data_IF_461732191720
#
_entry.id   IF_461732191720
#
_cell.length_a   1.000
_cell.length_b   1.000
_cell.length_c   1.000
_cell.angle_alpha   90.00
_cell.angle_beta   90.00
_cell.angle_gamma   90.00
#
_symmetry.space_group_name_H-M   'P 1'
#
loop_
_entity.id
_entity.type
_entity.pdbx_description
1 polymer ?
#
# COMPACT_ATOMS: atom_id res chain seq x y z
N UNK A 1 -3.55 -2.06 -8.89
CA UNK A 1 -3.30 -2.98 -9.72
C UNK A 1 -4.39 -3.86 -10.08
N UNK A 2 -5.00 -4.44 -11.32
CA UNK A 2 -6.00 -5.29 -11.37
C UNK A 2 -5.31 -6.31 -12.60
N UNK A 3 -5.12 -7.64 -11.88
CA UNK A 3 -4.90 -8.88 -12.49
C UNK A 3 -5.73 -9.80 -12.97
N UNK A 4 -5.70 -10.59 -13.94
CA UNK A 4 -6.62 -11.57 -14.30
C UNK A 4 -6.14 -12.99 -13.32
N UNK A 5 -7.23 -13.69 -12.95
CA UNK A 5 -7.03 -14.57 -12.11
C UNK A 5 -7.54 -15.96 -12.66
N UNK A 6 -6.73 -16.88 -12.68
CA UNK A 6 -7.47 -18.43 -13.42
C UNK A 6 -8.74 -19.18 -12.10
N UNK A 7 -9.56 -19.42 -12.60
CA UNK A 7 -10.65 -20.21 -12.14
C UNK A 7 -10.25 -21.04 -10.86
N UNK A 8 -9.08 -21.65 -10.94
CA UNK A 8 -8.38 -22.72 -9.56
C UNK A 8 -7.65 -21.68 -8.08
N UNK A 9 -7.16 -20.85 -8.89
CA UNK A 9 -6.62 -20.01 -8.18
C UNK A 9 -7.15 -18.68 -7.00
N UNK A 10 -8.46 -18.89 -7.15
CA UNK A 10 -9.06 -17.85 -6.38
C UNK A 10 -8.83 -18.85 -4.98
N UNK A 11 -9.38 -20.23 -5.13
CA UNK A 11 -9.25 -20.76 -4.17
C UNK A 11 -7.91 -20.31 -3.19
N UNK A 12 -6.85 -20.42 -3.62
CA UNK A 12 -5.79 -20.26 -3.00
C UNK A 12 -5.46 -18.88 -2.58
N UNK A 13 -5.84 -18.29 -3.36
CA UNK A 13 -5.92 -16.99 -2.57
C UNK A 13 -6.77 -16.77 -1.72
N UNK A 14 -8.24 -17.48 -1.34
CA UNK A 14 -9.15 -17.36 -0.18
C UNK A 14 -8.33 -17.53 0.97
N UNK A 15 -7.64 -19.41 0.89
CA UNK A 15 -6.76 -19.96 1.97
C UNK A 15 -5.88 -19.20 2.67
N UNK A 16 -5.24 -18.00 1.87
CA UNK A 16 -3.99 -16.96 2.06
C UNK A 16 -4.89 -15.83 2.97
N UNK A 17 -6.20 -15.12 2.27
CA UNK A 17 -6.77 -14.25 3.15
C UNK A 17 -7.33 -14.56 3.84
N UNK A 18 -7.60 -15.62 5.06
CA UNK A 18 -7.97 -15.80 6.28
C UNK A 18 -8.66 -15.09 6.62
N UNK A 19 -10.03 -14.98 7.49
CA UNK A 19 -10.47 -13.80 8.13
C UNK A 19 -11.02 -12.08 7.22
N UNK A 20 -10.30 -12.56 5.88
CA UNK A 20 -10.97 -11.28 5.02
C UNK A 20 -12.33 -11.55 4.07
N UNK A 21 -13.41 -10.64 3.95
CA UNK A 21 -14.00 -10.85 3.05
C UNK A 21 -13.82 -10.78 1.76
N UNK A 22 -14.44 -11.71 0.68
CA UNK A 22 -14.15 -11.77 -0.88
C UNK A 22 -14.94 -10.36 -1.23
N UNK A 23 -15.17 -9.10 -1.77
CA UNK A 23 -15.85 -8.18 -1.80
C UNK A 23 -16.28 -7.95 -3.53
N UNK A 24 -17.25 -8.28 -3.65
CA UNK A 24 -17.45 -7.28 -5.39
C UNK A 24 -17.29 -6.00 -5.51
N UNK A 25 -16.46 -5.85 -6.67
CA UNK A 25 -15.90 -4.38 -6.97
C UNK A 25 -17.22 -3.48 -8.39
N UNK A 26 -17.66 -2.82 -8.36
CA UNK A 26 -18.57 -2.13 -9.52
C UNK A 26 -17.86 -1.48 -10.33
N UNK A 27 -17.46 -2.18 -11.83
CA UNK A 27 -17.28 -1.54 -12.41
C UNK A 27 -16.97 0.12 -12.52
N UNK A 28 -18.12 1.15 -12.82
CA UNK A 28 -18.57 2.13 -12.07
C UNK A 28 -17.22 2.98 -11.18
N UNK A 29 -16.64 2.12 -10.12
CA UNK A 29 -15.96 2.44 -9.31
C UNK A 29 -14.58 2.28 -8.97
N UNK A 30 -14.63 2.24 -10.19
CA UNK A 30 -12.87 1.67 -10.70
C UNK A 30 -12.99 3.01 -12.19
N UNK A 31 -11.35 3.81 -11.56
CA UNK A 31 -10.63 5.07 -12.35
C UNK A 31 -9.47 4.03 -12.65
N UNK A 32 -9.25 4.31 -13.72
CA UNK A 32 -8.22 3.87 -14.59
C UNK A 32 -7.05 4.23 -14.61
N UNK A 33 -5.72 4.41 -13.62
CA UNK A 33 -4.60 5.60 -14.28
C UNK A 33 -3.83 5.11 -15.06
N UNK A 34 -4.44 4.86 -16.40
CA UNK A 34 -3.83 4.46 -17.74
C UNK A 34 -3.92 5.95 -18.51
N UNK A 35 -5.19 6.09 -18.47
CA UNK A 35 -6.10 6.94 -19.39
C UNK A 35 -7.24 6.42 -20.00
N UNK A 36 -7.82 4.90 -19.54
CA UNK A 36 -8.79 4.63 -20.26
C UNK A 36 -9.79 5.00 -19.49
N UNK A 37 -10.97 5.11 -20.05
CA UNK A 37 -12.48 5.64 -19.80
C UNK A 37 -13.01 4.10 -18.48
N UNK A 38 -12.48 3.27 -19.01
CA UNK A 38 -13.37 2.22 -18.23
C UNK A 38 -12.49 0.98 -17.83
N UNK A 39 -12.48 -0.05 -16.69
CA UNK A 39 -11.73 -1.43 -16.78
C UNK A 39 -12.33 -2.58 -17.77
N UNK A 40 -11.13 -3.26 -18.41
CA UNK A 40 -11.40 -4.70 -18.95
C UNK A 40 -12.72 -4.89 -18.73
N UNK A 41 -13.56 -5.75 -19.55
CA UNK A 41 -15.12 -6.80 -19.54
C UNK A 41 -14.30 -8.13 -18.60
N UNK A 42 -15.29 -7.78 -17.35
CA UNK A 42 -15.17 -8.68 -15.91
C UNK A 42 -15.73 -8.54 -14.74
N UNK A 43 -15.59 -9.55 -14.27
CA UNK A 43 -16.13 -9.15 -12.76
C UNK A 43 -14.80 -8.92 -11.34
N UNK A 44 -15.02 -7.94 -11.26
CA UNK A 44 -14.09 -7.60 -10.24
C UNK A 44 -13.65 -7.51 -8.71
N UNK A 45 -12.81 -7.99 -7.65
CA UNK A 45 -13.15 -8.44 -6.73
C UNK A 45 -11.62 -7.88 -5.93
N UNK A 46 -11.92 -7.44 -4.58
CA UNK A 46 -10.59 -7.47 -3.60
C UNK A 46 -11.27 -8.34 -2.52
N UNK A 47 -10.18 -8.58 -1.18
CA UNK A 47 -10.25 -8.88 -0.27
C UNK A 47 -10.35 -7.70 0.78
N UNK A 48 -11.25 -7.74 1.09
CA UNK A 48 -11.30 -6.60 2.41
C UNK A 48 -11.70 -7.14 3.52
N UNK A 49 -11.48 -6.19 4.68
CA UNK A 49 -11.49 -6.62 6.44
C UNK A 49 -12.88 -6.83 6.32
N UNK A 50 -13.41 -7.48 7.05
CA UNK A 50 -14.69 -7.23 7.31
C UNK A 50 -15.37 -6.32 8.36
N UNK A 51 -14.51 -5.40 9.02
CA UNK A 51 -14.78 -4.05 9.71
C UNK A 51 -13.55 -3.21 9.42
N UNK A 52 -13.89 -1.94 9.19
CA UNK A 52 -12.69 -1.15 9.26
C UNK A 52 -12.05 -0.51 10.52
N UNK A 53 -10.75 -0.78 10.69
CA UNK A 53 -10.11 -0.26 12.07
C UNK A 53 -9.27 0.65 11.81
N UNK A 54 -9.67 1.83 12.24
CA UNK A 54 -8.88 3.03 12.26
C UNK A 54 -7.72 2.67 12.89
N UNK A 55 -6.61 3.79 13.04
CA UNK A 55 -5.29 3.74 13.15
C UNK A 55 -5.19 4.07 14.68
N UNK A 56 -4.74 3.65 15.77
CA UNK A 56 -4.76 3.56 17.52
C UNK A 56 -3.76 3.11 17.96
N UNK A 57 -3.21 3.33 18.70
CA UNK A 57 -2.33 2.45 19.55
C UNK A 57 -2.30 1.70 20.09
N UNK A 58 -3.64 0.52 20.08
CA UNK A 58 -3.65 -1.16 19.29
C UNK A 58 -3.57 -1.74 18.13
N UNK A 59 -3.94 -0.52 17.16
CA UNK A 59 -3.34 -0.74 15.76
C UNK A 59 -2.57 0.33 14.78
N UNK A 60 -1.39 0.58 15.95
CA UNK A 60 -0.15 1.67 14.89
C UNK A 60 0.00 1.06 13.16
N UNK A 61 -0.05 2.40 12.84
CA UNK A 61 0.92 1.99 11.42
C UNK A 61 2.25 1.50 11.61
N UNK A 62 2.49 0.32 10.81
CA UNK A 62 4.26 -0.33 10.95
C UNK A 62 4.70 0.16 9.85
N UNK A 63 6.43 0.69 9.85
CA UNK A 63 6.86 0.95 8.68
C UNK A 63 6.88 -0.01 7.47
N UNK A 64 7.53 -0.76 8.72
CA UNK A 64 8.12 -1.97 7.52
C UNK A 64 6.86 -2.38 6.62
N UNK A 65 5.72 -2.60 6.81
CA UNK A 65 4.59 -3.19 6.24
C UNK A 65 3.98 -1.74 5.11
N UNK A 66 4.16 -0.49 5.38
CA UNK A 66 4.50 0.75 4.41
C UNK A 66 4.92 0.26 3.34
N UNK A 67 6.37 -0.45 3.78
CA UNK A 67 7.60 -0.26 3.07
C UNK A 67 7.08 -1.46 1.87
N UNK A 68 6.62 -2.43 2.82
CA UNK A 68 6.25 -3.77 1.66
C UNK A 68 5.00 -3.02 0.44
N UNK A 69 4.40 -2.19 1.23
CA UNK A 69 3.01 -1.68 0.07
C UNK A 69 3.92 -0.80 -0.96
N UNK A 70 4.48 0.26 -0.42
CA UNK A 70 5.19 0.60 -1.28
C UNK A 70 6.40 0.41 -2.68
N UNK A 71 6.96 -0.43 -2.08
CA UNK A 71 8.29 -0.82 -2.44
C UNK A 71 7.31 -1.77 -4.03
N UNK A 72 5.89 -2.93 -3.87
CA UNK A 72 5.58 -3.12 -4.50
C UNK A 72 5.10 -2.27 -5.81
N UNK A 73 4.37 -1.08 -5.07
CA UNK A 73 4.47 0.17 -6.06
C UNK A 73 4.97 0.56 -7.17
N UNK A 74 6.52 0.93 -6.31
CA UNK A 74 7.90 1.15 -7.25
C UNK A 74 8.39 0.19 -7.89
N UNK A 75 8.18 -1.53 -8.00
CA UNK A 75 8.51 -2.17 -8.56
C UNK A 75 8.14 -2.32 -10.17
N UNK A 76 6.22 -1.66 -9.62
CA UNK A 76 5.05 -1.77 -10.85
C UNK A 76 6.25 -0.81 -11.23
N UNK A 77 6.11 0.91 -11.16
CA UNK A 77 6.75 2.00 -12.11
C UNK A 77 7.61 1.56 -12.71
N UNK A 78 8.71 0.64 -12.12
CA UNK A 78 10.13 -0.12 -12.31
C UNK A 78 9.88 -0.18 -13.90
N UNK A 79 8.71 -1.72 -13.66
CA UNK A 79 8.47 -2.54 -14.80
C UNK A 79 7.77 -2.02 -15.54
N UNK A 80 6.44 -1.04 -15.24
CA UNK A 80 5.77 -0.61 -16.86
C UNK A 80 5.63 0.90 -16.52
N UNK A 81 6.62 1.52 -17.82
CA UNK A 81 6.25 2.64 -18.15
C UNK A 81 5.13 3.59 -17.90
N UNK A 82 3.80 2.89 -18.37
CA UNK A 82 2.81 3.64 -17.60
C UNK A 82 1.79 4.13 -16.71
N UNK A 83 2.60 3.16 -15.93
CA UNK A 83 1.88 3.46 -14.68
C UNK A 83 3.13 4.76 -13.59
N UNK A 84 4.38 4.76 -14.08
CA UNK A 84 5.21 5.85 -13.82
C UNK A 84 4.67 6.92 -14.62
N UNK A 85 4.73 6.92 -15.30
CA UNK A 85 3.54 8.49 -15.82
C UNK A 85 2.48 8.44 -15.36
N UNK A 86 1.65 7.62 -14.39
CA UNK A 86 0.42 7.92 -13.81
C UNK A 86 0.97 8.07 -12.77
N UNK A 87 1.91 8.48 -12.11
CA UNK A 87 2.63 8.11 -10.88
C UNK A 87 2.10 7.56 -9.70
N UNK A 88 1.68 6.28 -10.48
CA UNK A 88 1.12 4.65 -9.41
C UNK A 88 1.65 4.80 -7.64
N UNK A 89 2.95 5.44 -7.66
CA UNK A 89 2.99 4.89 -6.05
C UNK A 89 2.77 6.51 -5.12
N UNK A 90 2.78 7.38 -6.12
CA UNK A 90 1.78 8.86 -5.47
C UNK A 90 0.51 8.05 -5.69
N UNK A 91 -0.11 8.01 -5.88
CA UNK A 91 -1.19 7.62 -5.96
C UNK A 91 -1.59 6.75 -4.99
N UNK A 92 -0.96 5.55 -4.39
CA UNK A 92 -0.98 4.65 -3.35
C UNK A 92 -1.49 5.74 -2.07
N UNK A 93 -0.76 6.74 -1.95
CA UNK A 93 -1.09 7.46 -0.76
C UNK A 93 -1.91 8.34 -0.75
N UNK A 94 -2.23 9.21 -2.11
CA UNK A 94 -3.87 10.05 -2.11
C UNK A 94 -4.91 9.58 -2.23
N UNK A 95 -4.70 8.20 -2.68
CA UNK A 95 -5.51 7.10 -2.91
C UNK A 95 -6.53 6.24 -1.77
N UNK A 96 -5.58 6.45 -0.15
CA UNK A 96 -5.79 5.80 0.56
C UNK A 96 -5.93 6.93 1.78
N UNK A 97 -6.21 6.59 2.80
CA UNK A 97 -6.54 7.36 4.02
C UNK A 97 -6.22 7.16 5.37
N UNK A 98 -6.35 8.05 6.27
CA UNK A 98 -5.72 7.75 7.75
C UNK A 98 -4.59 7.97 7.77
N UNK A 99 -3.30 8.37 7.01
CA UNK A 99 -2.04 8.43 7.43
C UNK A 99 -1.64 9.32 8.93
N UNK A 100 -1.95 8.57 10.14
CA UNK A 100 -1.43 9.51 11.22
C UNK A 100 -1.12 8.94 12.22
N UNK A 101 -1.10 9.46 13.43
CA UNK A 101 -0.02 8.72 14.71
C UNK A 101 -1.11 8.08 15.03
N UNK A 102 -1.16 6.40 15.88
CA UNK A 102 0.40 6.14 16.08
C UNK A 102 0.90 5.50 14.73
N UNK A 103 2.84 5.94 14.76
CA UNK A 103 3.35 5.16 13.35
C UNK A 103 4.30 5.00 14.02
N UNK A 104 4.48 3.86 13.67
CA UNK A 104 6.04 3.22 14.28
C UNK A 104 6.98 2.90 13.45
N UNK A 105 8.36 3.67 13.31
CA UNK A 105 9.51 3.29 12.68
C UNK A 105 9.72 1.55 13.38
N UNK A 106 9.74 0.37 12.84
CA UNK A 106 10.09 -1.15 12.83
C UNK A 106 10.63 -1.09 11.97
N UNK A 107 11.65 -0.66 11.58
CA UNK A 107 12.34 -1.18 10.34
C UNK A 107 14.13 -1.49 10.84
N UNK A 108 14.45 -2.69 10.84
CA UNK A 108 15.96 -3.03 10.76
C UNK A 108 16.88 -1.98 10.91
N UNK A 109 17.25 -1.77 11.90
CA UNK A 109 18.66 -0.54 11.99
C UNK A 109 20.09 -1.33 12.16
N UNK A 110 20.38 -1.98 10.34
CA UNK A 110 21.81 -2.94 10.53
C UNK A 110 22.70 -1.61 10.29
N UNK A 111 24.15 -2.14 10.12
CA UNK A 111 25.20 -1.01 9.67
C UNK A 111 25.15 -0.83 8.36
N UNK A 112 23.98 -1.51 7.13
CA UNK A 112 24.12 -1.28 6.00
C UNK A 112 22.67 -1.57 5.62
N UNK A 113 21.73 -0.61 5.61
CA UNK A 113 20.39 -0.38 5.73
C UNK A 113 19.59 -0.67 4.86
N UNK A 114 20.54 -0.26 3.60
CA UNK A 114 19.85 -0.29 2.10
C UNK A 114 20.53 -2.11 1.71
N UNK A 115 20.67 -3.00 2.24
CA UNK A 115 20.50 -3.97 2.25
C UNK A 115 19.57 -5.01 2.58
N UNK A 116 18.75 -4.38 3.52
CA UNK A 116 17.83 -4.97 4.19
C UNK A 116 16.03 -3.98 3.86
N UNK A 117 16.56 -2.51 3.36
CA UNK A 117 15.35 -1.87 3.26
C UNK A 117 16.15 -1.12 2.09
N UNK A 118 16.00 -1.61 1.12
CA UNK A 118 16.58 -0.90 -0.18
C UNK A 118 16.44 0.61 -0.67
N UNK A 119 14.52 0.14 -0.81
CA UNK A 119 13.81 1.71 -1.30
C UNK A 119 13.46 2.53 -0.29
N UNK A 120 13.94 2.39 1.03
CA UNK A 120 13.57 3.54 2.80
C UNK A 120 13.68 4.86 1.59
N UNK A 121 14.79 5.46 1.29
CA UNK A 121 15.00 6.84 1.02
C UNK A 121 14.13 7.23 -0.03
N UNK A 122 13.68 6.04 -1.05
CA UNK A 122 12.40 6.27 -2.17
C UNK A 122 11.18 6.61 -1.43
N UNK A 123 11.19 6.00 -0.17
CA UNK A 123 9.76 5.99 0.46
C UNK A 123 9.41 6.81 1.17
N UNK A 124 10.55 7.06 1.83
CA UNK A 124 11.00 8.44 2.62
C UNK A 124 10.75 9.63 2.05
N UNK A 125 10.78 9.73 0.92
CA UNK A 125 10.94 11.21 0.17
C UNK A 125 9.34 11.17 -0.34
N UNK A 126 8.65 9.89 -0.96
CA UNK A 126 7.17 10.10 -1.18
C UNK A 126 6.70 10.34 0.20
N UNK A 127 6.55 10.11 1.63
CA UNK A 127 5.96 9.68 2.38
C UNK A 127 6.08 11.43 2.54
N UNK A 128 7.28 12.08 2.38
CA UNK A 128 7.32 13.46 2.92
C UNK A 128 6.43 14.61 1.58
N UNK A 129 7.09 14.23 0.61
CA UNK A 129 6.24 14.85 -0.46
C UNK A 129 4.37 14.70 -0.48
N UNK A 130 3.93 13.57 -0.38
CA UNK A 130 3.22 13.07 -0.02
C UNK A 130 1.92 13.52 0.70
N UNK A 131 2.55 13.53 2.08
CA UNK A 131 1.83 13.52 3.50
C UNK A 131 2.22 14.94 4.10
N UNK A 132 3.42 15.38 4.08
CA UNK A 132 4.13 16.17 4.48
C UNK A 132 5.04 15.49 5.57
N UNK A 133 6.10 17.05 6.13
CA UNK A 133 7.10 16.72 6.79
C UNK A 133 6.31 16.46 8.14
N UNK A 134 5.46 17.14 8.83
CA UNK A 134 5.21 16.83 9.88
C UNK A 134 4.66 15.53 10.15
N UNK A 135 3.69 15.01 9.03
CA UNK A 135 3.69 13.23 9.24
C UNK A 135 4.45 12.65 9.34
N UNK A 136 5.97 13.23 8.38
CA UNK A 136 6.85 12.20 8.37
C UNK A 136 7.65 12.17 9.39
N UNK A 137 8.10 13.30 10.36
CA UNK A 137 8.67 13.22 11.46
C UNK A 137 7.73 12.86 13.08
N UNK A 138 6.30 12.54 12.60
CA UNK A 138 5.68 11.77 13.67
C UNK A 138 6.11 10.12 13.71
N UNK A 139 6.72 10.05 12.90
CA UNK A 139 7.15 8.50 12.78
C UNK A 139 7.82 8.59 13.58
N UNK A 140 7.57 7.62 14.53
CA UNK A 140 8.47 7.30 15.55
C UNK A 140 9.14 5.83 16.32
N UNK A 141 10.45 5.70 16.56
CA UNK A 141 10.82 4.49 17.07
C UNK A 141 10.32 3.60 18.15
N UNK A 142 10.00 2.24 18.32
CA UNK A 142 8.77 1.17 19.50
C UNK A 142 9.56 2.09 20.58
N UNK A 143 9.27 2.11 21.16
CA UNK A 143 9.16 2.59 22.52
C UNK A 143 9.45 4.20 23.03
N UNK A 144 9.14 5.09 21.58
CA UNK A 144 9.48 6.63 21.96
C UNK A 144 8.73 7.17 22.89
N UNK A 145 7.46 6.77 22.91
CA UNK A 145 6.19 7.56 23.65
C UNK A 145 5.68 6.79 24.92
N UNK A 146 6.87 6.29 26.19
CA UNK A 146 6.52 6.37 27.20
C UNK A 146 6.77 7.28 28.18
#
# INVERSE_FOLDING_TARGET
>A
MIFQVAHGELKAFADREKGYKLIRIPPVDITMLDGRSAPPPGTFWYFGSASRRYVSQEFPIVQSYVDVCVSGCLEIEDEFPASRTAKFAQNFFTGTTDWKTPWINDRIYPWRPFVHVPQANRIDALIRDQLGEEVFRSISLPGAGT
#
